data_IF_240510779018
#
_entry.id   IF_240510779018
#
_cell.length_a   1.000
_cell.length_b   1.000
_cell.length_c   1.000
_cell.angle_alpha   90.00
_cell.angle_beta   90.00
_cell.angle_gamma   90.00
#
_symmetry.space_group_name_H-M   'P 1'
#
loop_
_entity.id
_entity.type
_entity.pdbx_description
1 polymer ?
#
# COMPACT_ATOMS: atom_id res chain seq x y z
N UNK A 1 11.60 3.32 24.06
CA UNK A 1 11.04 3.23 22.60
C UNK A 1 11.13 2.38 22.33
N UNK A 2 9.80 2.13 21.63
CA UNK A 2 10.39 0.97 20.44
C UNK A 2 10.75 0.78 18.75
N UNK A 3 11.22 -0.40 18.51
CA UNK A 3 11.40 -0.21 17.07
C UNK A 3 10.06 -1.53 16.62
N UNK A 4 10.05 -1.13 15.18
CA UNK A 4 8.82 -1.40 14.65
C UNK A 4 8.85 -1.34 13.00
N UNK A 5 8.10 -1.77 12.10
CA UNK A 5 8.12 -1.73 10.60
C UNK A 5 6.45 -0.96 10.98
N UNK A 6 6.17 -0.10 9.84
CA UNK A 6 4.60 0.58 9.27
C UNK A 6 4.50 -0.19 7.89
N UNK A 7 3.66 -0.60 7.24
CA UNK A 7 3.11 -1.10 5.99
C UNK A 7 1.94 0.36 6.09
N UNK A 8 1.68 1.11 5.08
CA UNK A 8 0.22 1.78 4.85
C UNK A 8 -0.07 1.52 3.44
N UNK A 9 -1.45 0.99 3.31
CA UNK A 9 -1.83 0.97 1.93
C UNK A 9 -3.04 1.94 2.18
N UNK A 10 -3.19 3.32 1.17
CA UNK A 10 -3.96 4.57 1.56
C UNK A 10 -4.84 4.96 0.10
N UNK A 11 -6.12 4.88 0.24
CA UNK A 11 -6.83 5.27 -0.55
C UNK A 11 -6.88 7.07 -0.71
N UNK A 12 -6.24 7.32 -1.73
CA UNK A 12 -6.26 9.13 -1.91
C UNK A 12 -5.18 9.85 -1.34
N UNK A 13 -4.33 10.44 -2.38
CA UNK A 13 -3.89 12.05 -2.49
C UNK A 13 -5.07 12.94 -2.30
N UNK A 14 -4.99 13.34 -1.01
CA UNK A 14 -5.59 14.59 -0.65
C UNK A 14 -7.07 14.17 0.26
N UNK A 15 -7.18 13.44 0.85
CA UNK A 15 -8.91 13.47 1.51
C UNK A 15 -8.67 12.63 2.67
N UNK A 16 -7.74 11.82 3.37
CA UNK A 16 -7.73 11.44 4.81
C UNK A 16 -8.72 9.99 5.02
N UNK A 17 -9.40 9.36 3.99
CA UNK A 17 -9.55 7.92 4.23
C UNK A 17 -8.37 6.98 4.34
N UNK A 18 -8.29 5.83 4.79
CA UNK A 18 -7.12 5.50 5.33
C UNK A 18 -8.18 3.53 5.40
N UNK A 19 -7.33 3.11 4.59
CA UNK A 19 -8.03 1.39 4.82
C UNK A 19 -7.01 0.62 5.82
N UNK A 20 -6.06 0.69 5.06
CA UNK A 20 -4.72 -0.54 5.34
C UNK A 20 -3.92 -0.27 5.92
N UNK A 21 -3.38 -0.51 7.50
CA UNK A 21 -2.17 -0.16 8.27
C UNK A 21 -1.91 -1.52 8.84
N UNK A 22 -0.52 -1.93 8.98
CA UNK A 22 0.16 -3.43 9.36
C UNK A 22 1.17 -2.46 10.26
N UNK A 23 1.44 -2.96 11.30
CA UNK A 23 2.74 -2.37 12.20
C UNK A 23 3.06 -4.25 13.12
N UNK A 24 4.40 -4.26 12.60
CA UNK A 24 4.71 -5.20 12.91
C UNK A 24 6.78 -5.13 13.45
N UNK A 25 6.88 -5.47 13.97
CA UNK A 25 8.50 -5.77 14.85
C UNK A 25 9.78 -7.25 13.67
N UNK A 26 8.40 -7.71 12.79
CA UNK A 26 8.78 -8.62 11.94
C UNK A 26 8.67 -8.08 10.23
N UNK A 27 10.10 -7.78 9.59
CA UNK A 27 10.16 -7.59 8.54
C UNK A 27 9.04 -8.39 7.94
N UNK A 28 9.36 -9.52 8.01
CA UNK A 28 8.23 -10.75 7.03
C UNK A 28 6.97 -10.35 6.97
N UNK A 29 6.53 -10.05 8.15
CA UNK A 29 5.08 -10.21 8.47
C UNK A 29 4.51 -8.69 7.32
N UNK A 30 5.34 -8.22 7.70
CA UNK A 30 5.05 -6.39 6.77
C UNK A 30 5.58 -6.96 4.84
N UNK A 31 6.31 -7.93 4.64
CA UNK A 31 6.42 -8.52 3.08
C UNK A 31 5.01 -9.22 3.04
N UNK A 32 4.20 -9.71 3.89
CA UNK A 32 3.47 -10.71 3.30
C UNK A 32 2.00 -9.69 3.69
N UNK A 33 1.89 -8.82 4.64
CA UNK A 33 0.83 -8.16 4.54
C UNK A 33 0.85 -6.71 3.61
N UNK A 34 1.59 -6.80 2.77
CA UNK A 34 1.63 -5.70 1.70
C UNK A 34 1.43 -6.21 0.17
N UNK A 35 2.09 -7.85 0.49
CA UNK A 35 1.76 -8.31 -1.14
C UNK A 35 -0.12 -8.45 -0.62
N UNK A 36 -0.67 -9.06 0.59
CA UNK A 36 -1.58 -9.33 0.97
C UNK A 36 -2.67 -8.37 0.34
N UNK A 37 -2.18 -7.21 0.82
CA UNK A 37 -3.33 -6.22 0.35
C UNK A 37 -3.63 -5.53 -1.54
N UNK A 38 -1.85 -5.84 -1.73
CA UNK A 38 -1.98 -5.82 -2.96
C UNK A 38 -2.81 -6.53 -4.23
N UNK A 39 -2.58 -7.78 -3.51
CA UNK A 39 -3.43 -8.81 -4.53
C UNK A 39 -5.21 -8.78 -4.39
N UNK A 40 -5.57 -7.87 -3.75
CA UNK A 40 -6.91 -7.35 -3.61
C UNK A 40 -7.17 -6.42 -4.51
N UNK A 41 -6.19 -5.87 -5.38
CA UNK A 41 -6.39 -4.88 -6.61
C UNK A 41 -6.26 -3.36 -6.16
N UNK A 42 -5.89 -3.45 -5.11
CA UNK A 42 -5.61 -1.72 -4.01
C UNK A 42 -4.89 -0.93 -5.49
N UNK A 43 -4.26 -1.78 -6.07
CA UNK A 43 -3.13 -0.77 -6.97
C UNK A 43 -3.80 -0.60 -8.29
N UNK A 44 -4.96 -0.93 -8.80
CA UNK A 44 -5.72 -1.33 -9.82
C UNK A 44 -6.61 -0.48 -10.04
N UNK A 45 -7.65 -0.05 -9.07
CA UNK A 45 -8.66 1.12 -8.86
C UNK A 45 -8.17 2.53 -8.96
N UNK A 46 -6.87 2.77 -7.81
CA UNK A 46 -7.01 3.55 -7.27
C UNK A 46 -5.15 4.24 -7.13
N UNK A 47 -5.03 5.60 -7.12
CA UNK A 47 -3.65 6.16 -7.07
C UNK A 47 -3.46 5.56 -5.59
N UNK A 48 -3.17 4.65 -4.71
CA UNK A 48 -3.47 4.34 -3.98
C UNK A 48 -1.70 5.02 -3.12
N UNK A 49 -1.25 4.84 -1.94
CA UNK A 49 -0.19 5.01 -2.18
C UNK A 49 0.43 3.96 -1.32
N UNK A 50 1.49 3.06 -1.44
CA UNK A 50 1.90 1.94 -0.80
C UNK A 50 3.02 2.75 -0.09
N UNK A 51 3.10 2.80 1.22
CA UNK A 51 4.03 3.10 1.73
C UNK A 51 4.54 1.97 2.75
N UNK A 52 6.00 2.17 3.07
CA UNK A 52 6.78 1.20 4.17
C UNK A 52 7.20 2.06 4.59
N UNK A 53 7.58 2.32 6.64
CA UNK A 53 8.16 2.73 7.13
C UNK A 53 8.69 1.76 8.21
N UNK A 54 9.95 2.31 8.44
CA UNK A 54 10.97 1.98 9.85
C UNK A 54 11.09 2.80 10.99
N UNK A 55 10.74 2.69 12.47
CA UNK A 55 10.93 2.96 13.19
C UNK A 55 12.09 2.65 14.13
N UNK A 56 13.26 2.76 14.31
CA UNK A 56 14.17 2.83 15.00
C UNK A 56 14.20 3.26 16.40
N UNK A 57 13.80 2.88 17.40
CA UNK A 57 13.97 3.28 18.92
C UNK A 57 12.89 4.81 18.82
N UNK A 58 11.50 4.54 18.15
CA UNK A 58 10.77 5.34 18.22
C UNK A 58 10.81 6.51 17.17
N UNK A 59 12.33 6.96 16.50
CA UNK A 59 12.52 7.78 15.54
C UNK A 59 12.02 7.31 14.14
N UNK A 60 11.44 7.58 13.41
CA UNK A 60 11.49 7.71 12.06
C UNK A 60 12.88 7.60 11.33
N UNK A 61 13.16 6.36 10.92
CA UNK A 61 14.66 5.97 9.79
C UNK A 61 14.64 5.92 8.67
N UNK A 62 13.53 5.30 7.97
CA UNK A 62 13.21 5.53 6.46
C UNK A 62 11.83 5.43 6.55
N UNK A 63 11.50 6.37 5.18
CA UNK A 63 9.96 6.03 4.58
C UNK A 63 10.38 5.90 3.02
N UNK A 64 9.65 4.81 2.56
CA UNK A 64 9.48 4.70 1.22
C UNK A 64 8.33 4.43 0.10
N UNK A 65 8.28 4.67 -0.41
CA UNK A 65 7.17 3.98 -1.76
C UNK A 65 7.57 3.33 -2.31
N UNK A 66 6.01 2.22 -2.46
CA UNK A 66 7.01 0.76 -2.68
C UNK A 66 6.76 0.72 -4.45
N UNK A 67 6.21 1.79 -5.06
CA UNK A 67 5.64 1.71 -6.51
C UNK A 67 7.37 1.41 -7.50
N UNK A 68 8.28 2.35 -7.35
CA UNK A 68 9.31 2.01 -8.02
C UNK A 68 9.97 0.26 -7.87
N UNK A 69 9.49 -0.21 -6.97
CA UNK A 69 9.59 -1.69 -6.64
C UNK A 69 8.48 -2.57 -6.66
N UNK A 70 7.26 -2.16 -7.24
CA UNK A 70 6.24 -3.15 -7.44
C UNK A 70 6.50 -3.91 -8.77
N UNK A 71 6.16 -5.23 -8.91
CA UNK A 71 5.90 -5.48 -9.54
C UNK A 71 4.28 -6.39 -9.78
N UNK A 72 3.58 -6.46 -10.70
CA UNK A 72 2.14 -7.27 -10.46
C UNK A 72 1.82 -7.92 -11.76
N UNK A 73 1.75 -9.32 -11.85
CA UNK A 73 1.55 -9.93 -12.78
C UNK A 73 0.40 -11.15 -12.56
N UNK A 74 -0.44 -10.59 -13.98
CA UNK A 74 -1.82 -11.55 -14.16
C UNK A 74 -1.89 -12.01 -15.10
N UNK A 75 -2.31 -13.46 -15.14
CA UNK A 75 -2.05 -14.49 -16.18
C UNK A 75 -2.84 -14.11 -17.74
N UNK A 76 -2.17 -14.04 -18.73
CA UNK A 76 -2.46 -13.45 -20.23
C UNK A 76 -2.10 -11.84 -20.03
N UNK A 77 -2.11 -11.42 -18.93
CA UNK A 77 -1.85 -9.77 -19.54
C UNK A 77 0.09 -9.47 -19.09
N UNK A 78 0.90 -9.02 -19.84
CA UNK A 78 2.26 -8.33 -19.96
C UNK A 78 2.50 -8.25 -18.43
N UNK A 79 3.74 -8.54 -17.63
CA UNK A 79 3.51 -7.93 -16.29
C UNK A 79 3.89 -6.29 -16.33
N UNK A 80 2.90 -6.28 -15.24
CA UNK A 80 3.19 -4.71 -14.92
C UNK A 80 4.36 -3.84 -13.80
N UNK A 81 4.61 -2.80 -14.13
CA UNK A 81 5.72 -2.08 -13.28
C UNK A 81 5.37 -0.85 -12.90
N UNK A 82 5.60 -0.01 -11.65
CA UNK A 82 5.18 1.08 -11.53
C UNK A 82 6.44 2.26 -11.55
N UNK A 83 5.94 3.77 -11.65
CA UNK A 83 6.89 4.37 -11.71
C UNK A 83 6.71 5.23 -10.76
N UNK A 84 7.66 6.34 -10.08
CA UNK A 84 6.79 7.29 -9.23
C UNK A 84 6.11 7.64 -9.36
N UNK A 85 4.94 7.65 -7.70
CA UNK A 85 4.10 7.96 -7.86
C UNK A 85 2.46 7.19 -8.75
N UNK A 86 3.02 6.09 -8.90
CA UNK A 86 1.82 4.62 -8.98
C UNK A 86 1.37 4.39 -10.61
N UNK A 87 2.64 5.86 -11.63
CA UNK A 87 1.92 5.31 -13.14
C UNK A 87 2.56 4.07 -13.67
N UNK A 88 1.18 2.98 -13.82
CA UNK A 88 1.52 1.94 -14.70
C UNK A 88 2.36 1.79 -16.10
N UNK A 89 3.34 0.73 -16.31
CA UNK A 89 3.83 0.51 -17.37
C UNK A 89 3.52 -1.00 -17.45
N UNK A 90 2.83 -1.80 -18.96
CA UNK A 90 2.58 -2.84 -19.16
C UNK A 90 1.16 -3.17 -18.53
N UNK A 91 1.05 -4.31 -18.07
CA UNK A 91 -0.57 -4.73 -18.02
C UNK A 91 -1.44 -4.98 -19.41
N UNK A 92 -0.43 -4.92 -20.60
CA UNK A 92 -1.10 -5.32 -22.24
C UNK A 92 -1.75 -6.87 -22.11
N UNK A 93 -2.81 -6.79 -22.69
CA UNK A 93 -3.09 -8.65 -23.38
C UNK A 93 -2.07 -9.01 -24.19
N UNK A 94 -1.29 -9.93 -23.89
CA UNK A 94 -0.49 -10.93 -24.19
C UNK A 94 -1.69 -11.31 -25.70
N UNK A 95 -0.51 -11.62 -26.62
CA UNK A 95 -1.51 -12.54 -27.46
C UNK A 95 -1.69 -13.66 -27.68
N UNK A 96 -3.78 -14.13 -27.64
CA UNK A 96 -4.22 -15.45 -27.14
C UNK A 96 -4.78 -15.55 -25.87
N UNK A 97 -4.01 -14.33 -25.26
CA UNK A 97 -5.27 -13.90 -23.94
C UNK A 97 -6.68 -13.95 -24.13
N UNK A 98 -7.54 -14.66 -23.21
CA UNK A 98 -8.98 -13.76 -22.88
C UNK A 98 -9.11 -12.55 -22.90
N UNK A 99 -8.45 -11.72 -22.60
CA UNK A 99 -8.36 -9.99 -22.64
C UNK A 99 -8.58 -9.26 -24.29
N UNK A 100 -7.38 -10.21 -25.41
CA UNK A 100 -7.25 -9.75 -26.84
C UNK A 100 -8.46 -9.35 -27.15
N UNK A 101 -9.64 -9.77 -27.30
CA UNK A 101 -10.59 -9.06 -27.84
C UNK A 101 -11.20 -7.74 -27.23
N UNK A 102 -10.93 -7.71 -26.22
CA UNK A 102 -11.25 -6.30 -25.12
C UNK A 102 -10.64 -5.45 -25.81
N UNK A 103 -9.07 -5.63 -25.54
CA UNK A 103 -8.16 -4.85 -26.32
C UNK A 103 -7.88 -4.45 -27.42
N UNK A 104 -8.63 -5.23 -28.40
CA UNK A 104 -8.60 -4.77 -30.27
C UNK A 104 -9.93 -3.82 -30.31
N UNK A 105 -10.36 -4.08 -29.31
CA UNK A 105 -12.07 -3.36 -29.40
C UNK A 105 -11.94 -1.60 -28.77
N UNK A 106 -10.84 -1.61 -27.75
CA UNK A 106 -10.13 -0.70 -27.41
C UNK A 106 -9.38 -0.05 -28.47
N UNK A 107 -8.07 -0.66 -29.07
CA UNK A 107 -7.53 -0.12 -29.95
C UNK A 107 -8.20 0.28 -30.92
N UNK A 108 -9.66 -0.01 -31.31
CA UNK A 108 -10.88 0.73 -32.36
C UNK A 108 -11.06 1.91 -32.27
N UNK A 109 -11.39 2.01 -30.55
CA UNK A 109 -11.98 2.92 -30.04
C UNK A 109 -11.44 4.24 -30.00
N UNK A 110 -9.77 3.90 -29.84
CA UNK A 110 -8.93 4.88 -29.56
C UNK A 110 -8.17 5.84 -30.39
N UNK A 111 -8.70 5.10 -31.91
CA UNK A 111 -8.48 5.55 -33.03
C UNK A 111 -8.60 7.18 -33.16
N UNK A 112 -9.63 7.47 -32.78
CA UNK A 112 -10.80 8.69 -33.00
C UNK A 112 -10.55 9.55 -31.42
N UNK A 113 -9.78 9.41 -30.45
CA UNK A 113 -9.92 9.89 -29.28
C UNK A 113 -8.37 10.69 -28.82
N UNK A 114 -8.73 11.85 -27.96
CA UNK A 114 -7.30 12.16 -27.74
C UNK A 114 -7.04 11.62 -26.82
N UNK A 115 -5.19 12.10 -26.85
CA UNK A 115 -4.36 11.39 -25.69
C UNK A 115 -4.42 11.58 -24.14
N UNK A 116 -5.39 12.20 -23.67
CA UNK A 116 -5.94 12.48 -22.28
C UNK A 116 -7.03 10.78 -21.89
N UNK A 117 -7.62 10.89 -22.85
CA UNK A 117 -8.93 9.82 -22.91
C UNK A 117 -8.32 8.44 -23.08
N UNK A 118 -7.21 8.41 -23.77
CA UNK A 118 -6.45 6.89 -24.17
C UNK A 118 -5.95 6.75 -22.70
N UNK A 119 -5.06 7.74 -21.94
CA UNK A 119 -4.90 7.13 -20.46
C UNK A 119 -5.83 6.66 -19.65
N UNK A 120 -7.16 7.23 -19.32
CA UNK A 120 -8.10 7.62 -18.57
C UNK A 120 -9.09 6.22 -18.94
N UNK A 121 -8.87 5.33 -20.36
CA UNK A 121 -8.94 4.10 -20.82
C UNK A 121 -8.52 2.89 -20.15
N UNK A 122 -7.26 3.05 -20.32
CA UNK A 122 -6.16 1.82 -19.54
C UNK A 122 -6.27 1.43 -18.17
N UNK A 123 -6.79 3.01 -17.80
CA UNK A 123 -6.48 3.12 -16.39
C UNK A 123 -8.03 2.13 -16.37
N UNK A 124 -9.32 2.22 -16.91
CA UNK A 124 -10.45 1.61 -16.86
C UNK A 124 -10.27 -0.03 -17.01
N UNK A 125 -9.79 -0.32 -17.94
CA UNK A 125 -9.58 -1.77 -19.06
C UNK A 125 -9.17 -2.58 -17.74
N UNK A 126 -7.63 -1.90 -17.14
CA UNK A 126 -7.08 -2.36 -15.97
C UNK A 126 -7.95 -2.54 -14.99
N UNK A 127 -8.18 -1.39 -14.23
CA UNK A 127 -9.63 -1.07 -13.17
C UNK A 127 -10.68 -2.59 -13.41
N UNK A 128 -10.90 -2.60 -14.11
CA UNK A 128 -12.70 -3.66 -14.78
C UNK A 128 -11.75 -4.99 -14.28
N UNK A 129 -11.00 -5.45 -15.17
CA UNK A 129 -10.25 -6.98 -15.16
C UNK A 129 -9.54 -7.44 -14.01
N UNK A 130 -9.00 -6.04 -13.21
CA UNK A 130 -8.37 -6.43 -12.35
C UNK A 130 -9.19 -6.61 -11.19
N UNK A 131 -10.09 -6.14 -10.92
CA UNK A 131 -11.20 -6.00 -10.19
C UNK A 131 -12.04 -7.15 -9.89
N UNK A 132 -12.58 -7.93 -10.83
CA UNK A 132 -12.75 -9.28 -11.40
C UNK A 132 -11.69 -10.37 -10.71
N UNK A 133 -10.49 -10.66 -11.77
CA UNK A 133 -9.47 -11.12 -10.98
C UNK A 133 -9.49 -11.54 -9.43
N UNK A 134 -9.09 -10.40 -8.73
CA UNK A 134 -8.96 -9.68 -7.79
C UNK A 134 -10.34 -9.92 -6.87
N UNK A 135 -11.08 -10.13 -6.99
CA UNK A 135 -12.10 -10.91 -6.58
C UNK A 135 -13.09 -12.23 -6.39
N UNK A 136 -12.37 -12.55 -7.76
CA UNK A 136 -12.85 -14.00 -8.27
C UNK A 136 -11.67 -14.96 -7.96
N UNK A 137 -10.33 -14.12 -8.17
CA UNK A 137 -8.89 -14.97 -8.53
C UNK A 137 -7.77 -14.53 -7.93
N UNK A 138 -8.10 -14.07 -6.41
CA UNK A 138 -6.71 -12.69 -6.14
C UNK A 138 -5.19 -13.86 -5.87
N UNK A 139 -5.59 -15.20 -6.42
CA UNK A 139 -4.00 -16.24 -5.84
C UNK A 139 -3.39 -16.06 -7.10
N UNK A 140 -4.05 -15.84 -8.20
CA UNK A 140 -3.81 -15.68 -9.70
C UNK A 140 -2.75 -14.06 -10.11
N UNK A 141 -3.10 -13.38 -9.10
CA UNK A 141 -2.41 -12.26 -8.91
C UNK A 141 -1.02 -11.92 -8.01
N UNK A 142 0.03 -12.75 -8.85
CA UNK A 142 1.46 -12.76 -8.03
C UNK A 142 1.70 -11.27 -8.35
N UNK A 143 2.50 -11.21 -7.05
CA UNK A 143 2.77 -9.71 -6.07
C UNK A 143 4.34 -9.76 -6.02
N UNK A 144 5.67 -8.86 -6.64
CA UNK A 144 6.66 -8.66 -6.46
C UNK A 144 7.34 -7.46 -6.35
N UNK A 145 7.92 -7.80 -5.11
CA UNK A 145 8.60 -6.16 -4.30
C UNK A 145 9.96 -6.66 -3.89
N UNK A 146 10.68 -5.69 -4.90
CA UNK A 146 12.31 -5.72 -4.49
C UNK A 146 12.79 -5.01 -3.30
N UNK A 147 12.34 -6.01 -1.93
CA UNK A 147 12.76 -5.45 -1.00
C UNK A 147 13.86 -4.96 -0.55
N UNK A 148 15.02 -5.52 -1.18
CA UNK A 148 16.72 -5.42 -1.13
C UNK A 148 16.92 -3.95 -1.27
N UNK A 149 16.21 -3.31 -2.38
CA UNK A 149 16.91 -2.41 -2.77
C UNK A 149 15.81 -0.83 -1.71
N UNK A 150 14.90 -1.35 -1.40
CA UNK A 150 14.11 -0.20 0.11
C UNK A 150 15.73 -0.14 1.00
N UNK A 151 16.51 -0.78 0.81
CA UNK A 151 17.68 -0.84 2.24
C UNK A 151 16.71 -1.11 3.67
N UNK A 152 16.04 -1.01 3.58
CA UNK A 152 15.21 -0.85 5.18
C UNK A 152 16.18 -1.68 5.87
N UNK A 153 16.28 -0.41 7.68
CA UNK A 153 17.52 -1.07 8.49
C UNK A 153 16.47 -1.98 9.11
N UNK A 154 17.47 -3.23 9.55
CA UNK A 154 17.44 -3.83 11.16
C UNK A 154 16.67 -3.28 12.48
N UNK A 155 16.04 -3.71 12.69
CA UNK A 155 14.98 -3.11 13.85
C UNK A 155 16.39 -3.26 15.13
N UNK A 156 16.40 -1.97 16.03
CA UNK A 156 17.33 -2.69 17.25
C UNK A 156 16.37 -2.89 18.21
N UNK A 157 16.77 -3.54 19.41
CA UNK A 157 16.15 -3.13 20.81
C UNK A 157 15.41 -2.42 21.60
N UNK A 158 14.34 -2.29 21.71
CA UNK A 158 13.62 -2.55 22.32
C UNK A 158 12.60 -3.00 21.01
N UNK A 159 12.51 -3.78 20.71
CA UNK A 159 10.95 -4.71 20.15
C UNK A 159 9.92 -4.23 20.43
N UNK A 160 8.82 -3.54 19.56
CA UNK A 160 7.16 -3.50 19.53
C UNK A 160 6.77 -4.44 20.04
N UNK A 161 6.28 -4.85 21.29
CA UNK A 161 5.88 -6.04 21.94
C UNK A 161 4.40 -6.09 21.06
N UNK A 162 4.16 -7.59 20.79
CA UNK A 162 2.46 -7.53 20.60
C UNK A 162 1.15 -7.47 21.11
N UNK A 163 0.50 -6.88 20.72
CA UNK A 163 -0.88 -6.17 21.39
C UNK A 163 -0.14 -4.85 21.72
N UNK A 164 0.70 -4.54 21.98
CA UNK A 164 0.80 -2.85 22.17
C UNK A 164 1.04 -2.03 21.33
N UNK A 165 0.35 -1.03 21.71
CA UNK A 165 0.15 0.35 20.50
C UNK A 165 1.55 1.52 20.86
N UNK A 166 1.67 1.94 19.97
CA UNK A 166 2.60 3.45 19.48
C UNK A 166 1.67 4.48 19.03
N UNK A 167 1.80 5.83 19.88
CA UNK A 167 1.41 6.60 18.53
C UNK A 167 2.20 7.49 18.09
N UNK A 168 2.49 7.34 16.22
CA UNK A 168 2.72 7.74 15.48
C UNK A 168 2.59 9.24 15.45
N UNK A 169 3.47 10.84 15.34
CA UNK A 169 3.69 11.96 15.08
C UNK A 169 3.60 12.61 13.93
N UNK A 170 3.03 13.68 13.24
CA UNK A 170 3.04 14.02 11.93
C UNK A 170 3.33 15.43 12.35
N UNK A 171 4.15 16.09 11.40
CA UNK A 171 4.48 17.04 11.48
C UNK A 171 3.73 18.03 11.59
N UNK A 172 4.30 19.60 11.73
CA UNK A 172 3.37 20.59 11.66
C UNK A 172 2.54 21.45 10.85
N UNK A 173 2.64 20.53 9.63
CA UNK A 173 2.05 20.93 8.48
C UNK A 173 0.89 19.43 8.32
N UNK A 174 0.80 18.50 9.09
CA UNK A 174 -0.12 17.21 9.20
C UNK A 174 0.24 16.55 7.76
N UNK A 175 1.18 16.58 7.29
CA UNK A 175 1.71 16.23 5.54
C UNK A 175 2.64 15.06 5.73
N UNK A 176 3.65 14.80 6.74
CA UNK A 176 4.75 13.84 7.38
C UNK A 176 4.74 13.39 7.78
N UNK A 177 4.91 11.42 8.27
CA UNK A 177 5.29 11.60 9.82
C UNK A 177 6.55 11.64 10.15
N UNK A 178 6.52 11.45 11.90
CA UNK A 178 7.85 11.93 12.34
C UNK A 178 8.12 10.88 13.47
N UNK A 179 8.09 11.40 14.93
CA UNK A 179 8.71 9.95 15.97
C UNK A 179 7.34 9.45 16.22
N UNK A 180 7.29 8.25 16.88
CA UNK A 180 6.64 7.36 17.35
C UNK A 180 7.06 6.86 18.91
N UNK A 181 5.88 7.60 19.89
CA UNK A 181 5.64 7.48 21.14
C UNK A 181 5.14 6.62 21.51
N UNK A 182 5.97 5.49 22.16
CA UNK A 182 5.34 4.26 23.06
C UNK A 182 4.32 4.33 23.63
N UNK A 183 3.26 3.63 23.65
CA UNK A 183 1.97 3.64 24.73
C UNK A 183 2.11 2.70 25.61
N UNK A 184 2.05 3.14 27.06
CA UNK A 184 2.76 2.24 28.15
C UNK A 184 1.66 1.71 28.78
N UNK A 185 0.52 2.36 28.44
CA UNK A 185 -0.93 1.77 29.33
C UNK A 185 -1.88 1.17 28.12
N UNK A 186 -2.87 0.11 28.54
CA UNK A 186 -3.82 0.11 28.03
C UNK A 186 -4.91 0.92 27.34
N UNK A 187 -4.74 1.39 26.67
CA UNK A 187 -6.23 2.48 25.65
C UNK A 187 -7.57 1.25 25.82
N UNK A 188 -8.16 1.99 26.74
CA UNK A 188 -9.87 1.57 27.07
C UNK A 188 -10.55 1.93 25.97
N UNK A 189 -11.74 1.23 25.73
CA UNK A 189 -12.37 0.99 24.46
C UNK A 189 -12.89 2.08 24.23
N UNK A 190 -13.09 3.09 25.35
CA UNK A 190 -14.03 4.91 25.60
C UNK A 190 -13.09 5.71 25.44
N UNK A 191 -11.86 5.58 24.98
CA UNK A 191 -10.52 6.43 25.25
C UNK A 191 -10.06 6.77 23.24
N UNK A 192 -10.67 7.83 23.24
CA UNK A 192 -10.22 8.30 22.11
C UNK A 192 -8.52 8.70 22.02
N UNK A 193 -7.75 7.57 21.51
CA UNK A 193 -6.51 8.10 21.46
C UNK A 193 -5.86 9.17 20.95
N UNK A 194 -6.29 10.11 19.89
CA UNK A 194 -5.86 11.26 19.46
C UNK A 194 -5.99 12.37 20.11
N UNK A 195 -7.06 12.36 21.07
CA UNK A 195 -7.54 13.18 22.19
C UNK A 195 -6.74 13.30 23.42
N UNK A 196 -6.11 11.92 23.43
CA UNK A 196 -5.04 11.62 24.81
C UNK A 196 -3.72 12.13 24.51
N UNK A 197 -3.37 11.94 23.41
CA UNK A 197 -1.89 12.62 23.03
C UNK A 197 -1.97 14.04 22.46
N UNK A 198 -2.75 15.07 22.52
CA UNK A 198 -2.85 16.20 22.23
C UNK A 198 -2.25 17.22 21.35
N UNK A 199 -2.15 16.19 20.10
CA UNK A 199 -1.58 16.32 18.72
C UNK A 199 -1.81 16.02 17.60
N UNK A 200 -1.02 16.00 16.55
CA UNK A 200 -1.24 15.52 15.05
C UNK A 200 -0.69 14.10 14.92
N UNK A 201 -1.15 13.26 14.96
CA UNK A 201 -0.91 11.93 14.93
C UNK A 201 -1.67 10.87 15.10
N UNK A 202 -1.48 9.13 14.98
CA UNK A 202 -2.08 8.57 15.01
C UNK A 202 -1.82 7.21 15.97
N UNK A 203 -2.65 6.73 16.47
CA UNK A 203 -2.45 5.56 17.49
C UNK A 203 -2.09 4.27 16.45
N UNK A 204 -1.38 3.56 16.76
CA UNK A 204 -0.93 2.11 15.89
C UNK A 204 -0.97 1.10 16.76
N UNK A 205 -1.56 -0.48 16.49
CA UNK A 205 -1.46 -0.97 17.28
C UNK A 205 -0.69 -2.76 16.37
N UNK A 206 0.16 -3.28 17.27
CA UNK A 206 1.05 -4.39 16.67
C UNK A 206 -0.12 -5.23 15.95
N UNK A 207 -0.38 -5.55 15.22
CA UNK A 207 -0.60 -7.06 14.42
C UNK A 207 -2.26 -6.53 13.97
N UNK A 208 -2.45 -4.98 13.86
CA UNK A 208 -3.87 -4.59 13.50
C UNK A 208 -3.77 -4.31 11.96
N UNK A 209 -4.27 -5.88 11.23
CA UNK A 209 -5.36 -5.81 10.18
C UNK A 209 -6.67 -5.15 10.06
N UNK A 210 -6.21 -3.75 9.00
CA UNK A 210 -8.32 -3.27 8.96
C UNK A 210 -8.27 -4.11 7.97
N UNK A 211 -8.58 -5.39 7.83
CA UNK A 211 -8.58 -6.47 7.07
C UNK A 211 -9.82 -7.06 8.12
N UNK A 212 -11.24 -6.40 7.65
CA UNK A 212 -12.32 -6.74 8.01
C UNK A 212 -12.96 -6.01 9.15
N UNK A 213 -14.04 -5.48 8.51
CA UNK A 213 -15.33 -4.91 9.34
C UNK A 213 -16.49 -5.39 7.85
#
# INVERSE_FOLDING_TARGET
MYSFYVFEGSFHQGGGGWEDIEVSNSLSEIKQAAIDYIRLGNWADSRDDFMVRAYVEGKLAVEEDLYPFLQVTVSGLTTMSFQEKGEPRGGVPEPGSEYEEEWREYEEEQSECELEDRREWVEYFLVHAFAETAAERPDDIEVTIDWARLALPELTQPLLPEGRGVFVRRDERGKRWKDAVAVEREIGPDEDPEELFEGRGRYLTYGYNSMFL
#
